data_IF_795098540361
#
_entry.id   IF_795098540361
#
_cell.length_a   1.000
_cell.length_b   1.000
_cell.length_c   1.000
_cell.angle_alpha   90.00
_cell.angle_beta   90.00
_cell.angle_gamma   90.00
#
_symmetry.space_group_name_H-M   'P 1'
#
loop_
_entity.id
_entity.type
_entity.pdbx_description
1 polymer ?
#
# COMPACT_ATOMS: atom_id res chain seq x y z
N UNK A 1 5.73 22.64 -21.11
CA UNK A 1 3.86 21.72 -20.11
C UNK A 1 4.94 21.45 -19.39
N UNK A 2 4.23 20.85 -18.34
CA UNK A 2 5.08 20.25 -17.49
C UNK A 2 4.28 19.05 -17.21
N UNK A 3 4.97 17.63 -16.78
CA UNK A 3 4.02 16.73 -16.38
C UNK A 3 2.55 16.60 -16.01
N UNK A 4 2.65 17.38 -14.70
CA UNK A 4 1.00 17.16 -14.33
C UNK A 4 0.11 17.88 -15.04
N UNK A 5 0.64 18.86 -15.32
CA UNK A 5 -0.57 19.47 -16.56
C UNK A 5 -0.93 18.76 -17.47
N UNK A 6 0.39 18.48 -18.25
CA UNK A 6 -0.02 17.13 -19.74
C UNK A 6 -0.72 16.51 -19.77
N UNK A 7 -0.70 15.45 -17.81
CA UNK A 7 -1.64 14.67 -17.46
C UNK A 7 -2.80 14.65 -17.28
N UNK A 8 -3.09 15.62 -16.82
CA UNK A 8 -4.58 16.37 -16.46
C UNK A 8 -5.35 16.57 -17.98
N UNK A 9 -4.31 17.17 -18.84
CA UNK A 9 -5.64 17.25 -20.31
C UNK A 9 -5.32 16.01 -20.70
N UNK A 10 -4.86 14.86 -20.98
CA UNK A 10 -4.71 13.52 -21.04
C UNK A 10 -5.85 13.22 -20.72
N UNK A 11 -5.56 13.16 -19.74
CA UNK A 11 -6.64 11.84 -18.47
C UNK A 11 -8.24 12.47 -18.64
N UNK A 12 -8.32 14.20 -18.87
CA UNK A 12 -10.29 15.04 -19.02
C UNK A 12 -10.33 14.05 -20.59
N UNK A 13 -9.03 14.10 -21.32
CA UNK A 13 -9.87 13.66 -23.06
C UNK A 13 -9.94 12.65 -23.02
N UNK A 14 -9.99 11.07 -22.23
CA UNK A 14 -10.31 9.96 -22.02
C UNK A 14 -11.03 9.54 -20.90
N UNK A 15 -11.65 10.64 -19.94
CA UNK A 15 -12.75 10.55 -18.70
C UNK A 15 -13.95 9.78 -19.25
N UNK A 16 -14.64 9.25 -18.37
CA UNK A 16 -16.09 8.62 -18.55
C UNK A 16 -16.73 8.61 -17.65
N UNK A 17 -17.94 9.51 -17.53
CA UNK A 17 -18.50 9.28 -16.76
C UNK A 17 -19.65 8.02 -16.11
N UNK A 18 -19.96 7.67 -17.20
CA UNK A 18 -20.28 6.11 -17.31
C UNK A 18 -19.88 5.55 -16.70
N UNK A 19 -18.09 5.24 -16.57
CA UNK A 19 -17.45 4.43 -15.63
C UNK A 19 -17.20 4.84 -14.45
N UNK A 20 -17.00 6.15 -13.72
CA UNK A 20 -16.79 6.61 -13.16
C UNK A 20 -17.87 6.43 -12.23
N UNK A 21 -18.63 6.43 -12.01
CA UNK A 21 -20.07 5.92 -11.19
C UNK A 21 -19.53 4.83 -10.38
N UNK A 22 -19.52 3.48 -11.21
CA UNK A 22 -19.53 1.98 -10.91
C UNK A 22 -18.13 2.18 -9.97
N UNK A 23 -16.62 3.00 -10.39
CA UNK A 23 -15.66 3.27 -9.09
C UNK A 23 -15.59 3.82 -8.11
N UNK A 24 -16.63 4.62 -8.00
CA UNK A 24 -16.90 5.16 -7.42
C UNK A 24 -17.90 4.53 -6.11
N UNK A 25 -18.78 3.83 -6.28
CA UNK A 25 -19.83 3.02 -5.35
C UNK A 25 -18.62 2.12 -4.73
N UNK A 26 -17.96 1.30 -5.70
CA UNK A 26 -16.74 0.08 -5.17
C UNK A 26 -15.95 1.33 -4.03
N UNK A 27 -15.68 1.93 -4.31
CA UNK A 27 -15.06 2.99 -3.45
C UNK A 27 -15.89 3.78 -1.87
N UNK A 28 -17.07 3.21 -2.25
CA UNK A 28 -17.69 3.61 -1.15
C UNK A 28 -18.07 4.96 -1.69
N UNK A 29 -18.31 5.40 -2.28
CA UNK A 29 -18.23 7.03 -2.87
C UNK A 29 -17.30 8.00 -1.73
N UNK A 30 -15.80 6.96 -1.63
CA UNK A 30 -14.94 8.09 -0.64
C UNK A 30 -14.28 9.12 -1.64
N UNK A 31 -14.01 8.93 -3.17
CA UNK A 31 -13.27 9.33 -4.12
C UNK A 31 -14.15 9.60 -5.18
N UNK A 32 -13.92 11.03 -5.78
CA UNK A 32 -14.65 10.87 -7.36
C UNK A 32 -13.64 10.50 -8.21
N UNK A 33 -13.88 10.16 -9.27
CA UNK A 33 -13.08 9.76 -10.13
C UNK A 33 -13.69 10.24 -11.53
N UNK A 34 -12.53 10.07 -12.57
CA UNK A 34 -12.56 10.56 -14.08
C UNK A 34 -13.27 9.16 -14.67
N UNK A 35 -13.51 8.18 -14.22
CA UNK A 35 -13.63 6.53 -14.78
C UNK A 35 -12.74 6.56 -15.91
N UNK A 36 -11.11 6.45 -15.30
CA UNK A 36 -10.46 5.80 -16.42
C UNK A 36 -9.92 4.72 -15.46
N UNK A 37 -10.18 3.35 -16.39
CA UNK A 37 -9.58 2.11 -16.52
C UNK A 37 -8.05 2.19 -15.89
N UNK A 38 -7.83 0.74 -15.07
CA UNK A 38 -5.54 0.97 -15.48
C UNK A 38 -5.67 0.96 -16.49
N UNK A 39 -5.56 0.01 -17.48
CA UNK A 39 -4.98 -0.01 -18.52
C UNK A 39 -4.74 1.38 -19.44
N UNK A 40 -5.62 1.99 -19.71
CA UNK A 40 -5.99 3.39 -20.32
C UNK A 40 -5.24 4.60 -19.67
N UNK A 41 -5.17 4.23 -18.10
CA UNK A 41 -4.31 5.53 -17.34
C UNK A 41 -2.81 4.61 -17.20
N UNK A 42 -2.49 3.51 -17.20
CA UNK A 42 -0.89 3.04 -17.23
C UNK A 42 -0.04 3.95 -18.52
N UNK A 43 -1.01 3.30 -19.76
CA UNK A 43 -0.40 3.83 -21.14
C UNK A 43 -0.22 5.23 -21.31
N UNK A 44 -1.23 6.10 -20.94
CA UNK A 44 -0.98 7.73 -21.13
C UNK A 44 0.03 7.68 -19.89
N UNK A 45 -0.07 7.56 -19.08
CA UNK A 45 1.12 7.51 -17.60
C UNK A 45 2.39 7.18 -17.81
N UNK A 46 2.78 5.91 -18.98
CA UNK A 46 3.78 5.68 -19.43
C UNK A 46 4.44 6.27 -20.66
N UNK A 47 3.69 6.75 -21.42
CA UNK A 47 4.38 7.51 -22.41
C UNK A 47 4.29 8.84 -22.22
N UNK A 48 3.54 9.69 -21.09
CA UNK A 48 4.34 10.86 -20.45
C UNK A 48 5.16 10.92 -19.61
N UNK A 49 5.67 9.74 -18.71
CA UNK A 49 6.53 9.58 -17.93
C UNK A 49 7.86 9.41 -19.30
N UNK A 50 7.65 9.11 -20.13
CA UNK A 50 9.62 8.88 -21.15
C UNK A 50 9.30 9.92 -21.64
N UNK A 51 8.61 10.70 -22.06
CA UNK A 51 8.82 12.55 -22.67
C UNK A 51 9.31 13.11 -21.57
N UNK A 52 9.30 12.91 -20.15
CA UNK A 52 8.85 13.89 -19.32
C UNK A 52 10.35 13.55 -18.24
N UNK A 53 10.84 12.96 -18.51
CA UNK A 53 11.68 11.98 -17.66
C UNK A 53 12.46 12.28 -16.70
N UNK A 54 13.42 13.79 -17.56
CA UNK A 54 14.35 14.49 -16.86
C UNK A 54 13.82 15.01 -15.56
N UNK A 55 12.47 16.05 -15.80
CA UNK A 55 11.94 16.78 -15.53
C UNK A 55 11.55 15.45 -13.92
N UNK A 56 11.15 14.56 -14.28
CA UNK A 56 10.58 13.58 -13.20
C UNK A 56 11.60 13.47 -12.20
N UNK A 57 12.78 13.00 -12.83
CA UNK A 57 13.80 12.34 -12.23
C UNK A 57 13.93 13.90 -11.32
N UNK A 58 14.11 14.52 -11.36
CA UNK A 58 14.41 15.93 -11.45
C UNK A 58 13.76 16.61 -9.63
N UNK A 59 12.67 15.92 -9.95
CA UNK A 59 10.99 16.78 -8.45
C UNK A 59 10.53 15.38 -8.43
N UNK A 60 10.32 13.96 -8.63
CA UNK A 60 9.51 13.12 -8.28
C UNK A 60 8.57 13.22 -6.60
N UNK A 61 9.39 13.55 -6.46
CA UNK A 61 8.88 13.65 -4.24
C UNK A 61 7.82 14.91 -4.52
N UNK A 62 7.74 15.94 -4.84
CA UNK A 62 6.94 17.16 -4.58
C UNK A 62 5.86 16.63 -5.99
N UNK A 63 5.98 15.72 -6.54
CA UNK A 63 5.01 15.46 -7.92
C UNK A 63 4.09 14.66 -7.47
N UNK A 64 4.77 13.62 -6.56
CA UNK A 64 3.94 12.05 -5.94
C UNK A 64 3.37 13.07 -4.94
N UNK A 65 3.34 13.88 -4.20
CA UNK A 65 2.74 14.59 -3.52
C UNK A 65 1.42 15.86 -3.85
N UNK A 66 1.62 16.46 -4.86
CA UNK A 66 0.98 17.04 -5.50
C UNK A 66 -0.51 16.39 -6.46
N UNK A 67 0.06 14.74 -6.89
CA UNK A 67 -0.69 14.21 -7.70
C UNK A 67 -1.59 13.36 -6.61
N UNK A 68 -0.57 12.77 -5.32
CA UNK A 68 -2.02 12.73 -3.98
C UNK A 68 -2.74 13.63 -3.74
N UNK A 69 -2.78 14.69 -3.83
CA UNK A 69 -3.52 15.95 -3.44
C UNK A 69 -4.52 16.47 -4.52
N UNK A 70 -4.43 15.49 -5.85
CA UNK A 70 -5.39 15.73 -6.46
C UNK A 70 -6.86 15.45 -6.23
N UNK A 71 -8.31 15.62 -6.74
CA UNK A 71 -9.48 15.61 -6.78
C UNK A 71 -9.75 14.24 -6.83
N UNK A 72 -9.27 13.62 -7.79
CA UNK A 72 -9.85 12.41 -8.70
C UNK A 72 -9.29 11.18 -8.20
N UNK A 73 -9.01 10.07 -8.09
CA UNK A 73 -8.75 8.95 -7.53
C UNK A 73 -7.35 8.45 -8.67
N UNK A 74 -8.05 8.55 -9.73
CA UNK A 74 -6.87 8.22 -10.63
C UNK A 74 -5.41 8.84 -10.66
N UNK A 75 -5.64 9.87 -10.57
CA UNK A 75 -4.10 10.87 -9.90
C UNK A 75 -3.72 10.48 -9.32
N UNK A 76 -4.01 9.91 -7.44
CA UNK A 76 -3.83 8.65 -6.60
C UNK A 76 -2.75 8.09 -7.00
N UNK A 77 -3.71 6.99 -7.92
CA UNK A 77 -2.95 5.51 -8.55
C UNK A 77 -2.17 6.55 -9.49
N UNK A 78 -1.39 7.17 -10.31
CA UNK A 78 -0.15 7.64 -11.09
C UNK A 78 0.54 8.35 -9.66
N UNK A 79 0.45 8.76 -8.69
CA UNK A 79 1.49 8.73 -7.57
C UNK A 79 1.92 7.77 -6.86
N UNK A 80 0.84 6.95 -6.53
CA UNK A 80 1.41 5.48 -6.21
C UNK A 80 2.47 4.84 -7.81
N UNK A 81 2.54 4.37 -9.25
CA UNK A 81 3.16 3.91 -9.81
C UNK A 81 4.16 4.75 -9.96
N UNK A 82 4.24 6.11 -10.23
CA UNK A 82 5.22 6.86 -10.18
C UNK A 82 6.31 6.88 -8.51
N UNK A 83 5.84 6.41 -7.33
CA UNK A 83 6.42 6.20 -6.40
C UNK A 83 7.00 4.69 -6.69
N UNK A 84 6.98 3.76 -6.94
CA UNK A 84 7.04 2.05 -6.82
C UNK A 84 7.99 2.56 -8.31
N UNK A 85 7.97 3.03 -9.33
CA UNK A 85 8.89 3.62 -9.86
C UNK A 85 10.40 3.98 -9.56
N UNK A 86 10.48 5.25 -9.02
CA UNK A 86 11.10 5.95 -8.90
C UNK A 86 12.06 5.69 -7.51
N UNK A 87 11.12 5.18 -6.49
CA UNK A 87 11.65 4.95 -5.49
C UNK A 87 12.62 3.62 -5.08
N UNK A 88 12.43 2.75 -5.95
CA UNK A 88 13.34 1.47 -6.18
C UNK A 88 14.81 1.11 -5.74
N UNK A 89 15.07 1.14 -4.82
CA UNK A 89 16.43 1.23 -3.96
C UNK A 89 16.91 2.72 -4.22
N UNK A 90 16.35 3.58 -4.35
CA UNK A 90 16.97 5.10 -4.43
C UNK A 90 16.36 5.67 -3.22
N UNK A 91 16.11 5.39 -2.19
CA UNK A 91 15.28 6.12 -1.25
C UNK A 91 16.44 7.02 -0.19
N UNK A 92 15.88 8.27 0.54
CA UNK A 92 16.81 9.08 0.68
C UNK A 92 16.17 8.45 2.45
N UNK A 93 17.34 8.49 3.32
CA UNK A 93 16.77 8.44 5.24
C UNK A 93 15.17 9.03 5.30
N UNK A 94 15.13 10.56 4.89
CA UNK A 94 14.35 11.14 5.21
C UNK A 94 12.83 10.86 4.46
N UNK A 95 12.91 9.70 3.47
CA UNK A 95 11.91 9.45 2.84
C UNK A 95 10.40 8.87 3.44
N UNK A 96 10.96 8.55 4.45
CA UNK A 96 9.94 7.90 5.38
C UNK A 96 9.19 8.66 5.57
N UNK A 97 9.65 10.22 5.89
CA UNK A 97 8.38 11.09 6.49
C UNK A 97 7.59 11.35 5.37
N UNK A 98 7.77 11.39 4.36
CA UNK A 98 7.08 11.42 2.84
C UNK A 98 6.28 10.23 2.70
N UNK A 99 6.48 9.02 3.21
CA UNK A 99 5.77 7.67 2.78
C UNK A 99 5.11 7.69 3.55
N UNK A 100 5.13 8.27 5.06
CA UNK A 100 4.05 8.37 6.04
C UNK A 100 3.38 9.64 5.85
N UNK A 101 3.35 10.78 5.18
CA UNK A 101 2.48 11.50 4.92
C UNK A 101 1.26 10.82 3.29
N UNK A 102 1.93 10.14 2.68
CA UNK A 102 1.36 9.24 1.75
C UNK A 102 0.32 8.24 2.09
N UNK A 103 0.81 7.48 3.18
CA UNK A 103 -0.40 6.87 3.70
C UNK A 103 -0.88 7.08 4.44
N UNK A 104 -0.69 8.44 5.16
CA UNK A 104 -2.26 9.21 5.96
C UNK A 104 -3.07 10.13 5.12
N UNK A 105 -2.96 10.41 4.08
CA UNK A 105 -3.62 11.01 2.96
C UNK A 105 -3.85 10.49 2.02
N UNK A 106 -5.28 10.97 1.94
CA UNK A 106 -6.67 10.28 0.76
C UNK A 106 -6.04 8.94 1.43
N UNK A 107 -6.68 8.31 2.24
CA UNK A 107 -6.07 6.48 2.79
C UNK A 107 -7.30 6.04 2.14
N UNK A 108 -6.77 5.08 1.35
CA UNK A 108 -8.19 3.71 1.74
C UNK A 108 -6.98 2.52 1.40
N UNK A 109 -7.92 1.67 1.44
CA UNK A 109 -7.09 -0.08 1.47
C UNK A 109 -5.93 0.16 -0.18
N UNK A 110 -6.60 0.36 -1.47
CA UNK A 110 -6.00 0.18 -2.42
C UNK A 110 -4.90 0.92 -2.74
N UNK A 111 -4.42 1.57 -1.84
CA UNK A 111 -3.08 2.78 -2.11
C UNK A 111 -2.11 2.43 -1.00
N UNK A 112 -2.95 2.46 0.22
CA UNK A 112 -2.50 1.75 1.25
C UNK A 112 -1.66 0.64 1.60
N UNK A 113 -2.09 -0.26 0.96
CA UNK A 113 -1.70 -1.79 1.16
C UNK A 113 -0.35 -1.34 0.07
N UNK A 114 -0.31 -0.86 -1.26
CA UNK A 114 0.37 -0.44 -1.81
C UNK A 114 1.54 0.17 -1.70
N UNK A 115 1.42 1.33 -1.10
CA UNK A 115 2.40 1.57 -0.04
C UNK A 115 3.44 1.04 0.91
N UNK A 116 2.59 0.34 1.44
CA UNK A 116 3.09 -0.88 2.85
C UNK A 116 4.06 -1.44 2.31
N UNK A 117 3.68 -1.95 1.28
CA UNK A 117 4.41 -3.37 0.67
C UNK A 117 5.59 -2.89 -0.33
N UNK A 118 5.47 -1.61 -0.56
CA UNK A 118 6.19 -1.38 -2.02
C UNK A 118 7.18 -0.33 -1.22
N UNK A 119 6.72 0.89 -0.77
CA UNK A 119 7.87 1.66 -0.08
C UNK A 119 7.76 1.98 1.25
N UNK A 120 6.97 1.66 2.13
CA UNK A 120 7.53 1.33 3.46
C UNK A 120 8.41 -0.11 3.63
N UNK A 121 8.17 -1.35 2.54
CA UNK A 121 8.90 -2.73 2.52
C UNK A 121 9.77 -2.19 1.75
N UNK A 122 10.47 -1.43 1.03
CA UNK A 122 11.13 -1.15 0.03
C UNK A 122 12.49 -0.33 1.11
N UNK A 123 11.73 0.28 1.31
CA UNK A 123 12.85 1.39 2.30
C UNK A 123 13.57 1.10 3.93
N UNK A 124 12.73 -0.32 4.33
CA UNK A 124 13.09 -0.49 5.30
C UNK A 124 13.89 -2.16 4.69
N UNK A 125 13.97 -2.69 3.78
CA UNK A 125 14.63 -3.61 2.87
C UNK A 125 15.90 -2.28 2.90
N UNK A 126 16.30 -1.60 2.22
CA UNK A 126 17.46 -0.34 2.46
C UNK A 126 17.76 -0.08 3.79
N UNK A 127 17.21 0.23 4.37
CA UNK A 127 17.49 0.82 5.64
C UNK A 127 17.23 -0.20 7.10
N UNK A 128 17.79 -1.19 7.17
CA UNK A 128 17.37 -2.47 7.87
C UNK A 128 17.14 -2.13 9.34
N UNK A 129 17.95 -1.01 10.00
CA UNK A 129 18.33 -0.68 11.28
C UNK A 129 16.95 0.16 11.53
N UNK A 130 16.39 0.71 11.06
CA UNK A 130 15.72 1.80 11.16
C UNK A 130 14.05 0.84 11.22
N UNK A 131 13.96 -0.35 11.31
CA UNK A 131 12.79 -0.88 10.88
C UNK A 131 12.27 -0.95 12.21
N UNK A 132 12.70 -2.02 13.60
CA UNK A 132 11.87 -1.50 15.00
C UNK A 132 11.45 0.06 14.87
N UNK A 133 12.25 0.73 15.38
CA UNK A 133 11.74 2.28 14.73
C UNK A 133 10.59 2.59 14.21
N UNK A 134 10.86 2.68 12.69
CA UNK A 134 9.72 3.04 12.26
C UNK A 134 8.36 2.12 12.40
N UNK A 135 8.15 0.84 12.80
CA UNK A 135 7.25 0.17 13.04
C UNK A 135 6.57 0.28 14.12
N UNK A 136 7.31 0.15 15.18
CA UNK A 136 6.92 0.79 16.57
C UNK A 136 6.15 2.04 16.83
N UNK A 137 6.60 3.31 15.60
CA UNK A 137 6.01 4.59 15.56
C UNK A 137 4.66 4.06 14.53
N UNK A 138 4.70 3.44 13.51
CA UNK A 138 3.14 3.20 13.19
C UNK A 138 2.32 2.67 13.57
N UNK A 139 2.81 1.67 14.31
CA UNK A 139 1.95 0.49 15.29
C UNK A 139 1.45 1.20 16.54
N UNK A 140 2.15 2.55 16.88
CA UNK A 140 1.91 2.89 18.18
C UNK A 140 0.20 4.16 17.57
N UNK A 141 0.52 4.44 16.20
CA UNK A 141 -0.42 5.39 16.13
C UNK A 141 -1.69 5.42 16.10
N UNK A 142 -2.53 6.24 16.04
CA UNK A 142 -4.24 6.50 16.50
C UNK A 142 -4.23 6.43 15.07
N UNK A 143 -3.56 6.15 14.02
CA UNK A 143 -4.11 6.17 12.56
C UNK A 143 -3.92 4.92 12.36
N UNK A 144 -5.44 3.93 11.94
CA UNK A 144 -5.67 2.77 11.33
C UNK A 144 -4.76 2.24 10.26
N UNK A 145 -4.45 3.53 9.48
CA UNK A 145 -3.46 3.11 8.09
C UNK A 145 -1.74 2.87 8.24
N UNK A 146 -1.84 3.77 9.58
CA UNK A 146 -0.29 3.16 9.92
C UNK A 146 -0.28 1.81 10.61
N UNK A 147 -1.34 1.75 11.36
CA UNK A 147 -0.88 0.35 12.14
C UNK A 147 -1.07 -0.80 11.08
N UNK A 148 -2.41 -0.72 10.04
CA UNK A 148 -2.28 -1.65 9.08
C UNK A 148 -1.11 -1.37 8.06
N UNK A 149 -0.02 -0.85 8.66
CA UNK A 149 0.53 -0.48 7.23
C UNK A 149 2.34 -1.54 7.92
N UNK A 150 1.87 -1.01 9.50
CA UNK A 150 3.03 -2.06 10.34
C UNK A 150 2.86 -3.36 10.15
N UNK A 151 1.88 -4.08 9.83
CA UNK A 151 1.22 -5.42 9.59
C UNK A 151 1.57 -5.87 8.35
N UNK A 152 1.19 -5.17 7.22
CA UNK A 152 1.37 -5.47 6.01
C UNK A 152 2.77 -4.76 5.09
N UNK A 153 3.98 -4.68 5.74
CA UNK A 153 4.97 -4.12 5.17
C UNK A 153 6.03 -5.44 4.74
N UNK A 154 5.65 -6.56 5.27
CA UNK A 154 6.63 -7.22 5.07
C UNK A 154 6.15 -8.23 3.94
N UNK A 155 4.98 -7.88 3.04
CA UNK A 155 3.71 -8.96 2.13
C UNK A 155 5.25 -8.90 0.90
N UNK A 156 5.24 -10.10 0.51
CA UNK A 156 5.92 -10.36 -0.35
C UNK A 156 7.93 -10.01 -0.09
N UNK A 157 8.66 -10.11 1.13
CA UNK A 157 9.47 -10.27 1.77
C UNK A 157 9.44 -12.03 1.74
N UNK A 158 8.91 -12.79 1.71
CA UNK A 158 9.10 -14.36 0.80
C UNK A 158 9.34 -15.38 2.70
N UNK A 159 10.54 -15.92 1.81
CA UNK A 159 11.50 -16.87 3.41
C UNK A 159 12.11 -15.43 4.35
N UNK A 160 12.45 -14.11 3.42
CA UNK A 160 13.26 -13.21 4.44
C UNK A 160 11.59 -12.69 5.64
N UNK A 161 10.93 -12.89 5.65
CA UNK A 161 9.66 -12.13 6.68
C UNK A 161 10.65 -12.78 7.97
N UNK A 162 10.83 -12.08 8.76
CA UNK A 162 10.83 -11.73 9.86
C UNK A 162 9.41 -11.87 10.91
N UNK A 163 9.40 -13.38 10.67
CA UNK A 163 8.25 -14.17 11.56
C UNK A 163 7.91 -13.37 13.06
N UNK A 164 9.08 -13.46 13.79
CA UNK A 164 8.74 -12.78 15.15
C UNK A 164 8.24 -11.38 15.43
N UNK A 165 9.14 -10.66 14.51
CA UNK A 165 8.30 -9.15 14.23
C UNK A 165 6.37 -9.08 13.99
N UNK A 166 6.37 -9.94 12.81
CA UNK A 166 5.09 -10.22 12.31
C UNK A 166 4.05 -10.31 13.46
N UNK A 167 4.44 -11.65 14.29
CA UNK A 167 3.41 -12.21 15.20
C UNK A 167 3.60 -11.08 16.49
N UNK A 168 4.70 -10.65 16.71
CA UNK A 168 4.40 -9.02 17.40
C UNK A 168 3.26 -8.08 17.13
N UNK A 169 3.45 -7.83 16.18
CA UNK A 169 2.67 -7.01 15.29
C UNK A 169 0.88 -7.30 15.19
N UNK A 170 0.73 -8.75 15.05
CA UNK A 170 -0.63 -9.42 15.20
C UNK A 170 -0.99 -9.75 16.67
N UNK A 171 -0.22 -10.05 17.89
CA UNK A 171 -0.68 -9.69 19.27
C UNK A 171 -1.28 -8.49 19.52
N UNK A 172 -0.32 -7.19 19.14
CA UNK A 172 -0.32 -6.11 19.55
C UNK A 172 -1.73 -5.41 19.15
N UNK A 173 -2.69 -6.02 17.66
CA UNK A 173 -3.27 -5.85 17.16
C UNK A 173 -4.84 -6.28 17.00
N UNK A 174 -4.66 -7.87 17.92
CA UNK A 174 -5.15 -9.11 17.64
C UNK A 174 -6.90 -8.90 17.88
N UNK A 175 -7.01 -7.78 19.18
CA UNK A 175 -8.50 -7.64 19.47
C UNK A 175 -9.09 -6.18 18.72
N UNK A 176 -8.41 -5.48 17.96
CA UNK A 176 -9.05 -4.35 16.92
C UNK A 176 -10.69 -4.96 16.40
N UNK A 177 -11.34 -4.45 16.56
CA UNK A 177 -12.69 -4.08 15.63
C UNK A 177 -12.90 -3.38 14.46
N UNK A 178 -11.83 -2.96 13.72
CA UNK A 178 -11.28 -2.77 12.67
C UNK A 178 -11.26 -3.43 11.94
N UNK A 179 -12.40 -3.45 10.93
CA UNK A 179 -12.48 -4.44 9.47
C UNK A 179 -10.78 -4.67 9.17
N UNK A 180 -10.66 -3.62 9.00
CA UNK A 180 -9.47 -3.14 7.61
C UNK A 180 -7.73 -3.89 8.50
N UNK A 181 -7.65 -3.96 9.92
CA UNK A 181 -6.70 -4.22 10.62
C UNK A 181 -6.74 -6.18 10.94
N UNK A 182 -7.77 -6.37 10.95
CA UNK A 182 -8.61 -7.96 11.51
C UNK A 182 -8.16 -8.25 9.69
N UNK A 183 -8.54 -8.01 8.70
CA UNK A 183 -8.13 -8.32 7.21
C UNK A 183 -6.25 -8.18 6.94
N UNK A 184 -5.69 -7.51 7.62
CA UNK A 184 -4.50 -6.76 7.44
C UNK A 184 -3.81 -8.34 7.89
N UNK A 185 -4.32 -8.26 9.27
CA UNK A 185 -3.44 -9.67 10.11
C UNK A 185 -3.61 -11.13 9.64
N UNK A 186 -4.59 -11.37 9.23
CA UNK A 186 -5.34 -12.69 8.33
C UNK A 186 -4.46 -12.63 7.02
N UNK A 187 -4.49 -11.47 6.20
CA UNK A 187 -3.53 -11.47 4.76
C UNK A 187 -1.97 -11.69 4.97
N UNK A 188 -1.76 -10.95 5.95
CA UNK A 188 -0.07 -10.90 6.44
C UNK A 188 0.24 -12.73 6.67
N UNK A 189 -0.42 -13.49 7.55
CA UNK A 189 -0.19 -14.54 8.03
C UNK A 189 -0.60 -15.82 6.55
N UNK A 190 -1.52 -15.16 6.13
CA UNK A 190 -2.03 -16.46 4.60
C UNK A 190 -0.69 -15.53 3.69
N UNK A 191 -0.27 -14.79 3.84
CA UNK A 191 0.98 -14.80 2.43
C UNK A 191 2.04 -15.26 3.35
N UNK A 192 2.47 -15.00 4.38
CA UNK A 192 3.78 -16.14 5.21
C UNK A 192 3.65 -17.27 4.55
N UNK A 193 2.40 -17.97 4.97
CA UNK A 193 2.06 -19.16 5.25
C UNK A 193 2.45 -20.37 4.29
N UNK A 194 2.55 -19.70 2.76
CA UNK A 194 3.26 -20.21 1.93
C UNK A 194 4.45 -20.54 2.27
N UNK A 195 5.59 -20.00 2.85
CA UNK A 195 6.91 -20.55 3.50
C UNK A 195 7.02 -20.84 4.80
N UNK A 196 6.31 -21.01 5.48
CA UNK A 196 6.12 -21.65 6.84
C UNK A 196 4.88 -21.83 7.40
N UNK A 197 4.23 -22.58 6.81
CA UNK A 197 2.58 -23.14 6.67
C UNK A 197 2.64 -24.10 8.32
N UNK A 198 3.39 -24.62 8.99
CA UNK A 198 3.64 -25.03 10.20
C UNK A 198 3.38 -24.11 11.13
N UNK A 199 4.27 -23.31 11.18
CA UNK A 199 4.49 -22.34 12.17
C UNK A 199 3.42 -21.37 12.15
N UNK A 200 3.18 -20.80 10.75
CA UNK A 200 1.70 -19.98 10.75
C UNK A 200 0.43 -20.62 11.52
N UNK A 201 0.36 -22.19 11.28
CA UNK A 201 -0.97 -22.62 11.53
C UNK A 201 -0.65 -22.65 13.13
N UNK A 202 -0.18 -23.05 14.00
CA UNK A 202 0.55 -23.31 15.31
C UNK A 202 0.29 -22.05 15.93
N UNK A 203 1.09 -20.93 15.41
CA UNK A 203 0.58 -19.16 15.33
C UNK A 203 -1.08 -18.86 16.31
N UNK A 204 -1.64 -19.36 14.81
CA UNK A 204 -2.90 -19.09 14.30
C UNK A 204 -3.70 -20.07 15.56
N UNK A 205 -3.73 -21.27 15.95
CA UNK A 205 -3.84 -22.42 16.41
C UNK A 205 -3.69 -21.74 18.17
N UNK A 206 -2.84 -21.32 18.23
CA UNK A 206 -2.50 -21.12 19.72
C UNK A 206 -3.07 -19.60 20.46
N UNK A 207 -2.89 -18.62 19.26
CA UNK A 207 -3.33 -17.60 19.70
C UNK A 207 -5.10 -17.54 19.36
N UNK A 208 -5.36 -16.39 20.37
CA UNK A 208 -6.75 -15.94 20.18
C UNK A 208 -7.30 -14.53 19.62
N UNK A 209 -7.04 -14.93 18.09
CA UNK A 209 -6.96 -14.04 17.33
C UNK A 209 -8.96 -14.07 16.83
N UNK A 210 -9.28 -12.80 16.58
CA UNK A 210 -10.62 -12.24 15.99
C UNK A 210 -10.97 -13.63 14.88
N UNK A 211 -12.08 -13.96 14.62
CA UNK A 211 -12.66 -15.22 13.77
C UNK A 211 -12.74 -15.12 12.42
N UNK A 212 -12.57 -13.20 11.90
CA UNK A 212 -12.13 -12.35 10.61
C UNK A 212 -11.01 -12.95 10.85
N UNK A 213 -9.62 -12.48 10.91
CA UNK A 213 -8.29 -12.59 10.84
C UNK A 213 -7.82 -13.70 10.77
N UNK A 214 -8.61 -14.86 11.97
CA UNK A 214 -8.31 -16.30 12.24
C UNK A 214 -8.41 -16.94 10.64
N UNK A 215 -10.32 -17.09 10.27
CA UNK A 215 -10.46 -17.21 8.62
C UNK A 215 -9.21 -17.07 7.27
N UNK A 216 -9.24 -15.71 7.35
CA UNK A 216 -8.29 -15.29 6.06
C UNK A 216 -6.86 -15.34 6.20
N UNK A 217 -6.17 -16.08 7.73
CA UNK A 217 -4.84 -16.92 7.85
C UNK A 217 -4.87 -18.03 6.64
N UNK A 218 -6.00 -18.65 7.50
CA UNK A 218 -5.85 -20.22 7.09
C UNK A 218 -6.41 -20.74 5.91
N UNK A 219 -6.94 -19.39 4.87
CA UNK A 219 -7.82 -20.01 3.85
C UNK A 219 -7.10 -21.01 2.78
N UNK A 220 -5.42 -20.59 3.03
CA UNK A 220 -4.83 -21.37 1.71
C UNK A 220 -4.43 -22.86 2.27
N UNK A 221 -4.16 -22.76 3.84
CA UNK A 221 -3.40 -24.14 4.89
C UNK A 221 -4.68 -25.10 4.36
N UNK A 222 -5.76 -25.10 3.88
CA UNK A 222 -6.48 -26.34 3.85
C UNK A 222 -6.93 -26.36 2.47
N UNK A 223 -6.51 -25.81 1.37
CA UNK A 223 -6.27 -26.53 -0.04
C UNK A 223 -5.37 -27.34 -0.32
N UNK A 224 -3.94 -27.55 0.34
CA UNK A 224 -3.41 -28.85 0.33
C UNK A 224 -3.50 -29.95 1.22
N UNK A 225 -4.76 -30.03 1.46
CA UNK A 225 -5.20 -31.45 2.33
C UNK A 225 -6.38 -32.21 1.38
#
# INVERSE_FOLDING_TARGET
MDFITELDIAFQKIASKESATPMENYMKNKFSFLGIKTEPRRTVFKKLYEKHKSEIKANFRNMIWELLNKTEREFHYVALDLSIKEFKKNYLQEDINLIEKLITTNSWWDTVDAFAKYLVGGYLHQFPKETYVVIEHFSNSKNMWLNRTAILFQLSYKEKTNFDLLKAECEKHKHSNEFFIQKAIGWALRDYSRFNPDGVSNYVTSTNLKPLSKREAIRNLHKNL
#
